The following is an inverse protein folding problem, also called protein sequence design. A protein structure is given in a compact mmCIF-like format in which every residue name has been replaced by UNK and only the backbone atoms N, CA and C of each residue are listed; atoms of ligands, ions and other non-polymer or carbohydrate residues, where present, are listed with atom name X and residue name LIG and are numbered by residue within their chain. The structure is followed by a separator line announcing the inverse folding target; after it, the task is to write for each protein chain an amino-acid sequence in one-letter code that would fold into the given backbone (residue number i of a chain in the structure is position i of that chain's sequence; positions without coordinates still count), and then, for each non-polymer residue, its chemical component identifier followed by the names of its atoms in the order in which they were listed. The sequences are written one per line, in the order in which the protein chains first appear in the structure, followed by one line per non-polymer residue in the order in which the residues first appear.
data_IF_374703114925
#
_entry.id   IF_374703114925
#
_cell.length_a   1.000
_cell.length_b   1.000
_cell.length_c   1.000
_cell.angle_alpha   90.00
_cell.angle_beta   90.00
_cell.angle_gamma   90.00
#
_symmetry.space_group_name_H-M   'P 1'
#
loop_
_entity.id
_entity.type
_entity.pdbx_description
1 polymer ?
#
# COMPACT_ATOMS: atom_id res chain seq x y z
N UNK A 1 -50.77 11.66 4.58
CA UNK A 1 -49.96 11.06 5.20
C UNK A 1 -49.04 10.25 4.26
N UNK A 2 -49.08 10.62 3.13
CA UNK A 2 -47.98 9.99 1.91
C UNK A 2 -46.39 10.66 1.45
N UNK A 3 -46.39 11.52 2.31
CA UNK A 3 -44.59 12.37 2.60
C UNK A 3 -43.81 11.48 3.54
N UNK A 4 -44.12 11.60 4.95
CA UNK A 4 -43.87 10.66 5.67
C UNK A 4 -43.26 9.10 5.44
N UNK A 5 -43.99 8.43 4.80
CA UNK A 5 -43.55 7.18 3.93
C UNK A 5 -42.92 7.67 3.06
N UNK A 6 -42.56 8.53 1.99
CA UNK A 6 -41.63 8.48 1.21
C UNK A 6 -40.23 9.03 1.82
N UNK A 7 -40.18 9.57 2.92
CA UNK A 7 -39.37 10.47 3.74
C UNK A 7 -39.20 9.00 4.63
N UNK A 8 -39.53 8.14 5.06
CA UNK A 8 -38.85 7.39 5.55
C UNK A 8 -38.36 5.72 4.24
N UNK A 9 -38.78 5.62 3.72
CA UNK A 9 -38.16 4.72 2.52
C UNK A 9 -36.97 5.14 1.97
N UNK A 10 -36.84 7.02 2.15
CA UNK A 10 -35.45 7.46 1.41
C UNK A 10 -34.96 7.59 2.63
N UNK A 11 -34.72 7.35 3.81
CA UNK A 11 -34.45 7.47 4.83
C UNK A 11 -33.44 5.70 5.21
N UNK A 12 -34.24 5.23 5.19
CA UNK A 12 -34.14 3.16 4.92
C UNK A 12 -33.19 3.62 3.81
N UNK A 13 -33.17 3.61 3.13
CA UNK A 13 -32.67 3.58 1.79
C UNK A 13 -31.44 3.71 1.50
N UNK A 14 -31.04 5.14 2.50
CA UNK A 14 -29.78 5.66 2.62
C UNK A 14 -29.26 5.27 3.71
N UNK A 15 -29.48 4.82 4.50
CA UNK A 15 -28.94 4.35 5.65
C UNK A 15 -28.45 2.83 5.37
N UNK A 16 -29.42 2.12 4.52
CA UNK A 16 -28.96 0.88 3.71
C UNK A 16 -27.15 1.11 3.01
N UNK A 17 -27.71 1.71 2.16
CA UNK A 17 -26.36 2.27 1.20
C UNK A 17 -24.96 2.45 2.14
N UNK A 18 -24.97 3.40 3.10
CA UNK A 18 -23.94 3.96 3.62
C UNK A 18 -23.95 2.58 4.47
N UNK A 19 -24.77 1.87 4.86
CA UNK A 19 -24.43 0.47 5.37
C UNK A 19 -23.38 -0.27 4.75
N UNK A 20 -23.75 -0.79 3.73
CA UNK A 20 -22.93 -1.44 2.33
C UNK A 20 -21.86 -1.15 1.98
N UNK A 21 -21.75 0.20 1.94
CA UNK A 21 -20.43 1.57 1.70
C UNK A 21 -19.43 1.14 2.82
N UNK A 22 -19.92 0.55 3.95
CA UNK A 22 -18.88 0.12 5.08
C UNK A 22 -18.47 -1.06 4.50
N UNK A 23 -18.79 -2.07 4.13
CA UNK A 23 -18.20 -3.33 3.51
C UNK A 23 -17.34 -3.13 2.53
N UNK A 24 -17.32 -2.48 1.57
CA UNK A 24 -16.17 -1.70 0.33
C UNK A 24 -14.62 -1.79 0.78
N UNK A 25 -14.16 -3.04 0.19
CA UNK A 25 -12.50 -3.22 0.42
C UNK A 25 -12.06 -2.19 -0.50
N UNK A 26 -11.00 -1.45 -0.53
CA UNK A 26 -9.88 -0.49 -1.32
C UNK A 26 -8.28 -1.37 -1.11
N UNK A 27 -8.07 -1.55 -2.50
CA UNK A 27 -6.51 -1.71 -2.11
C UNK A 27 -5.32 -0.80 -1.66
N UNK A 28 -4.92 -0.65 -0.52
CA UNK A 28 -4.38 -0.30 0.07
C UNK A 28 -2.86 0.13 -0.24
N UNK A 29 -1.69 1.16 -1.22
CA UNK A 29 -0.83 0.80 -1.54
C UNK A 29 0.12 2.53 -0.24
N UNK A 30 1.45 1.86 -0.69
CA UNK A 30 2.33 2.55 0.39
C UNK A 30 3.32 3.36 -0.77
N UNK A 31 3.73 5.02 -0.57
CA UNK A 31 4.69 4.92 -1.32
C UNK A 31 5.88 5.33 -0.25
N UNK A 32 7.21 5.12 -1.78
CA UNK A 32 8.24 5.28 -0.50
C UNK A 32 9.63 5.21 -2.29
N UNK A 33 10.80 5.46 -1.28
CA UNK A 33 11.69 5.56 -2.27
C UNK A 33 12.36 4.44 -2.81
N UNK A 34 12.51 4.04 -4.02
CA UNK A 34 13.23 2.73 -4.51
C UNK A 34 14.89 3.54 -4.77
N UNK A 35 16.46 3.35 -3.43
CA UNK A 35 17.36 3.85 -4.15
C UNK A 35 18.61 3.14 -4.55
N UNK A 36 18.85 3.47 -5.87
CA UNK A 36 20.12 3.04 -6.28
C UNK A 36 21.34 3.94 -6.32
N UNK A 37 22.62 3.42 -4.98
CA UNK A 37 23.17 4.38 -5.51
C UNK A 37 24.94 3.76 -5.93
N UNK A 38 25.12 2.38 -5.54
CA UNK A 38 26.27 1.94 -5.72
C UNK A 38 26.32 1.32 -7.46
N UNK A 39 24.78 1.46 -8.19
CA UNK A 39 24.84 0.85 -9.13
C UNK A 39 24.41 -0.31 -9.18
N UNK A 40 24.12 -1.15 -8.29
CA UNK A 40 23.98 -2.65 -8.11
C UNK A 40 22.85 -3.58 -7.32
N UNK A 41 22.71 -2.63 -6.38
CA UNK A 41 21.50 -2.81 -5.38
C UNK A 41 20.80 -1.63 -5.01
N UNK A 42 19.53 -1.92 -5.39
CA UNK A 42 18.57 -1.14 -4.58
C UNK A 42 18.05 -1.41 -3.30
N UNK A 43 18.17 -0.38 -2.69
CA UNK A 43 17.78 -0.28 -1.76
C UNK A 43 16.41 0.52 -1.31
N UNK A 44 15.07 -0.23 -0.27
CA UNK A 44 14.23 -0.05 -0.09
C UNK A 44 13.87 0.19 0.84
N UNK A 45 13.53 1.33 2.18
CA UNK A 45 13.22 0.89 3.56
C UNK A 45 11.86 0.94 3.73
N UNK A 46 11.72 0.01 4.59
CA UNK A 46 10.30 -0.15 4.91
C UNK A 46 9.95 -0.09 6.75
N UNK A 47 8.96 0.68 6.64
CA UNK A 47 8.47 0.41 7.94
C UNK A 47 7.71 -0.79 8.69
N UNK A 48 8.31 -0.62 10.28
CA UNK A 48 7.61 -2.48 10.86
C UNK A 48 6.35 -2.56 10.47
N UNK A 49 5.31 -1.50 10.36
CA UNK A 49 4.10 -2.33 10.04
C UNK A 49 4.33 -2.54 8.54
N UNK A 50 4.45 -2.12 7.60
CA UNK A 50 4.71 -2.33 6.00
C UNK A 50 5.50 -4.02 6.30
N UNK A 51 6.65 -3.93 6.44
CA UNK A 51 7.27 -5.26 7.09
C UNK A 51 6.35 -6.47 7.21
N UNK A 52 5.72 -6.58 8.55
CA UNK A 52 4.83 -6.78 8.77
C UNK A 52 3.28 -7.87 7.92
N UNK A 53 2.59 -6.82 7.55
CA UNK A 53 1.80 -6.51 6.30
C UNK A 53 2.23 -7.28 5.14
N UNK A 54 3.78 -7.07 4.44
CA UNK A 54 4.50 -7.50 3.27
C UNK A 54 4.76 -8.56 3.51
N UNK A 55 5.44 -9.22 4.39
CA UNK A 55 5.96 -10.63 4.63
C UNK A 55 7.14 -10.99 4.05
N UNK A 56 7.81 -9.73 3.46
CA UNK A 56 9.11 -10.06 1.94
C UNK A 56 9.75 -11.32 2.78
N UNK A 57 9.95 -12.43 1.66
CA UNK A 57 11.46 -13.48 1.87
C UNK A 57 12.29 -13.31 0.89
N UNK A 58 13.55 -13.38 1.08
CA UNK A 58 15.13 -13.32 0.71
C UNK A 58 15.00 -14.68 -0.60
N UNK A 59 15.45 -14.00 -1.53
CA UNK A 59 14.75 -14.86 -2.74
C UNK A 59 13.76 -14.91 -3.92
N UNK A 60 12.33 -13.77 -2.78
CA UNK A 60 11.11 -13.51 -3.43
C UNK A 60 11.42 -12.71 -4.30
N UNK A 61 10.28 -12.28 -5.20
CA UNK A 61 9.55 -11.31 -6.27
C UNK A 61 8.78 -10.39 -5.14
N UNK A 62 9.93 -8.89 -5.45
CA UNK A 62 9.00 -7.78 -4.31
C UNK A 62 8.21 -6.88 -6.07
N UNK A 63 7.29 -7.11 -5.86
CA UNK A 63 6.16 -6.37 -6.34
C UNK A 63 6.29 -4.93 -6.17
N UNK A 64 6.00 -4.05 -7.00
CA UNK A 64 5.90 -2.47 -6.77
C UNK A 64 5.48 -1.97 -8.52
N UNK A 65 5.04 -0.72 -8.05
CA UNK A 65 4.78 0.19 -9.14
C UNK A 65 5.43 1.26 -9.45
N UNK A 66 6.05 1.67 -10.35
CA UNK A 66 6.56 2.86 -11.00
C UNK A 66 6.27 3.60 -12.23
N UNK A 67 5.47 5.35 -12.15
CA UNK A 67 5.19 5.65 -13.32
C UNK A 67 3.59 5.06 -13.52
N UNK A 68 3.21 4.77 -12.70
CA UNK A 68 1.99 3.68 -12.92
C UNK A 68 2.33 1.96 -13.69
N UNK A 69 3.70 1.79 -13.96
CA UNK A 69 4.19 0.49 -15.06
C UNK A 69 4.19 -0.11 -13.38
N UNK A 70 3.76 -1.60 -13.48
CA UNK A 70 4.18 -2.82 -12.82
C UNK A 70 5.65 -3.37 -13.07
N UNK A 71 5.75 -3.05 -11.98
CA UNK A 71 7.71 -3.77 -11.83
C UNK A 71 7.81 -4.68 -10.94
N UNK A 72 8.70 -5.69 -10.56
CA UNK A 72 9.31 -6.41 -9.84
C UNK A 72 10.85 -6.56 -10.04
N UNK A 73 11.32 -6.98 -8.65
CA UNK A 73 12.75 -6.54 -8.40
C UNK A 73 12.74 -8.00 -7.32
N UNK A 74 13.85 -8.82 -7.42
CA UNK A 74 14.22 -10.06 -6.50
C UNK A 74 14.52 -9.33 -5.06
N UNK A 75 14.81 -10.12 -4.16
CA UNK A 75 14.72 -9.40 -2.61
C UNK A 75 16.00 -10.44 -2.58
N UNK A 76 17.60 -9.71 -2.49
CA UNK A 76 18.32 -10.39 -2.31
C UNK A 76 18.74 -10.58 -0.34
N UNK A 77 18.44 -9.43 -0.06
CA UNK A 77 18.56 -9.36 1.34
C UNK A 77 17.88 -8.61 2.15
N UNK A 78 17.93 -8.46 3.48
CA UNK A 78 16.68 -8.09 4.52
C UNK A 78 17.40 -7.69 5.52
N UNK A 79 17.36 -6.26 6.06
CA UNK A 79 18.46 -6.17 7.14
C UNK A 79 17.42 -5.04 7.83
N UNK A 80 17.17 -5.70 9.39
CA UNK A 80 17.30 -4.71 10.46
C UNK A 80 17.51 -3.21 10.56
N UNK A 81 17.18 -2.27 10.69
CA UNK A 81 17.74 -1.02 10.97
C UNK A 81 16.91 -0.48 12.05
N UNK A 82 17.45 0.99 12.49
CA UNK A 82 16.93 1.67 13.64
C UNK A 82 15.64 2.62 13.25
N UNK A 83 14.54 2.05 13.73
CA UNK A 83 13.40 2.36 13.05
C UNK A 83 12.39 1.64 11.77
N UNK A 84 13.29 0.15 11.67
CA UNK A 84 12.42 -0.47 10.55
C UNK A 84 13.26 -1.36 9.75
N UNK A 85 12.97 -2.11 8.38
CA UNK A 85 13.57 -2.77 7.94
C UNK A 85 14.69 -2.16 6.63
N UNK A 86 15.55 -2.52 5.75
CA UNK A 86 15.70 -2.03 4.77
C UNK A 86 15.59 -3.32 3.99
N UNK A 87 15.10 -3.45 2.38
CA UNK A 87 15.22 -4.18 1.74
C UNK A 87 16.10 -4.12 0.85
N UNK A 88 16.86 -5.12 0.07
CA UNK A 88 18.04 -4.58 -0.68
C UNK A 88 17.37 -5.77 -1.87
N UNK A 89 17.43 -5.10 -2.73
CA UNK A 89 16.51 -5.89 -4.46
C UNK A 89 17.84 -5.93 -5.53
N UNK A 90 17.81 -6.71 -6.36
CA UNK A 90 17.93 -6.83 -7.35
C UNK A 90 17.83 -5.50 -8.31
N UNK A 91 19.11 -4.60 -9.27
CA UNK A 91 18.61 -3.99 -10.31
C UNK A 91 19.98 -4.47 -11.26
N UNK A 92 19.69 -4.07 -12.32
CA UNK A 92 20.52 -3.88 -13.93
C UNK A 92 21.85 -2.94 -13.36
N UNK A 93 23.11 -3.44 -13.64
CA UNK A 93 24.04 -2.85 -13.30
C UNK A 93 24.56 -1.69 -14.14
N UNK A 94 24.63 -0.66 -13.23
CA UNK A 94 24.98 0.48 -13.70
C UNK A 94 23.66 2.00 -13.63
N UNK A 95 22.98 1.33 -13.26
CA UNK A 95 21.54 3.01 -13.65
C UNK A 95 21.38 3.28 -11.61
N UNK A 96 22.43 3.77 -11.64
CA UNK A 96 22.01 4.98 -10.36
C UNK A 96 20.83 5.76 -10.20
N UNK A 97 19.60 5.18 -9.61
CA UNK A 97 18.67 5.94 -9.45
C UNK A 97 18.24 6.37 -8.32
N UNK A 98 16.89 7.51 -8.05
CA UNK A 98 16.27 7.29 -7.36
C UNK A 98 15.20 7.15 -7.57
N UNK A 99 13.78 6.46 -7.31
CA UNK A 99 12.79 6.99 -8.45
C UNK A 99 11.61 6.07 -7.01
N UNK A 100 10.17 7.20 -7.11
CA UNK A 100 9.28 6.88 -6.28
C UNK A 100 8.71 5.83 -6.80
N UNK A 101 8.45 4.96 -5.70
CA UNK A 101 7.60 3.92 -5.95
C UNK A 101 6.42 4.06 -5.06
N UNK A 102 5.37 2.70 -5.30
CA UNK A 102 3.66 2.12 -4.82
C UNK A 102 4.42 0.60 -4.61
N UNK A 103 3.73 0.23 -3.51
CA UNK A 103 3.43 -0.88 -3.53
C UNK A 103 2.46 -1.67 -2.43
N UNK A 104 1.54 -2.66 -2.76
CA UNK A 104 0.84 -3.00 -2.18
C UNK A 104 0.63 -3.49 -0.84
N UNK A 105 0.04 -2.59 0.61
CA UNK A 105 0.25 -3.57 1.73
C UNK A 105 -1.18 -4.45 2.34
N UNK A 106 -1.96 -4.46 1.29
CA UNK A 106 -3.02 -4.71 1.83
C UNK A 106 -4.52 -4.02 1.82
N UNK A 107 -5.68 -4.41 2.09
CA UNK A 107 -6.92 -3.76 1.65
C UNK A 107 -7.28 -3.32 3.23
N UNK A 108 -7.96 -1.76 2.62
CA UNK A 108 -8.57 -0.87 3.57
C UNK A 108 -9.78 -0.88 3.16
N UNK A 109 -10.58 -0.53 4.46
CA UNK A 109 -12.02 0.22 4.02
C UNK A 109 -12.00 1.43 3.64
N UNK A 110 -13.13 1.58 2.31
CA UNK A 110 -12.84 2.98 1.87
C UNK A 110 -12.84 4.23 2.53
N UNK A 111 -13.66 3.80 3.50
CA UNK A 111 -14.29 4.90 4.54
C UNK A 111 -13.20 5.44 5.50
N UNK A 112 -12.16 4.32 5.90
CA UNK A 112 -10.77 4.37 6.64
C UNK A 112 -9.95 5.44 6.10
N UNK A 113 -9.79 4.70 4.49
CA UNK A 113 -8.94 5.70 3.78
C UNK A 113 -9.38 7.42 3.28
N UNK A 114 -10.64 7.65 3.38
CA UNK A 114 -11.31 9.28 2.70
C UNK A 114 -11.02 9.41 4.40
N UNK A 115 -11.91 9.35 5.57
CA UNK A 115 -11.96 10.24 6.45
C UNK A 115 -10.74 10.01 7.47
N UNK A 116 -9.57 9.87 6.63
CA UNK A 116 -8.01 9.68 7.18
C UNK A 116 -7.95 9.44 8.81
N UNK A 117 -8.47 8.29 9.36
CA UNK A 117 -8.78 7.45 10.47
C UNK A 117 -7.54 6.92 10.35
N UNK A 118 -6.15 7.35 10.76
CA UNK A 118 -5.38 6.43 11.28
C UNK A 118 -5.71 5.89 12.60
N UNK A 119 -5.97 4.66 12.60
CA UNK A 119 -5.95 3.82 14.00
C UNK A 119 -4.74 4.30 14.14
N UNK A 120 -4.83 5.07 15.70
CA UNK A 120 -3.64 5.19 16.89
C UNK A 120 -3.73 4.16 17.46
#
# INVERSE_FOLDING_TARGET
MTISLKLSIFCVLIVFFISISFLITIDNYEINQLVNVDGKISQLSLSVNSFKKLKPRINSWFEYYKDGNKEWRRIIDIQFKRGGYLLLLSDEIGNKSISIISYFIGKVNLWERLLGVHKL
#
